data_IF_579614473023
#
_entry.id   IF_579614473023
#
_cell.length_a   1.000
_cell.length_b   1.000
_cell.length_c   1.000
_cell.angle_alpha   90.00
_cell.angle_beta   90.00
_cell.angle_gamma   90.00
#
_symmetry.space_group_name_H-M   'P 1'
#
loop_
_entity.id
_entity.type
_entity.pdbx_description
1 polymer ?
#
# COMPACT_ATOMS: atom_id res chain seq x y z
N UNK A 1 6.75 13.78 13.35
CA UNK A 1 6.67 12.98 13.79
C UNK A 1 5.00 12.18 13.50
N UNK A 2 4.37 13.28 13.05
CA UNK A 2 3.14 12.90 12.57
C UNK A 2 2.98 11.59 11.04
N UNK A 3 4.52 12.23 10.25
CA UNK A 3 4.81 11.85 9.41
C UNK A 3 5.42 10.30 9.53
N UNK A 4 5.93 10.27 10.76
CA UNK A 4 6.70 8.72 10.48
C UNK A 4 5.51 7.60 10.57
N UNK A 5 4.62 7.84 11.84
CA UNK A 5 3.22 7.33 11.84
C UNK A 5 2.98 6.67 10.49
N UNK A 6 2.29 7.91 9.87
CA UNK A 6 1.52 7.70 8.61
C UNK A 6 2.48 6.75 7.57
N UNK A 7 3.59 6.88 7.72
CA UNK A 7 4.64 5.97 6.32
C UNK A 7 4.87 4.46 7.47
N UNK A 8 4.61 4.30 8.82
CA UNK A 8 4.80 2.96 9.61
C UNK A 8 3.05 2.51 8.94
N UNK A 9 2.38 2.90 8.60
CA UNK A 9 1.25 2.51 8.61
C UNK A 9 0.71 2.21 7.26
N UNK A 10 1.15 2.89 6.46
CA UNK A 10 1.51 2.89 5.15
C UNK A 10 1.94 1.84 4.72
N UNK A 11 3.63 1.40 5.24
CA UNK A 11 4.72 0.26 4.87
C UNK A 11 3.85 -1.49 5.41
N UNK A 12 3.24 -0.65 6.76
CA UNK A 12 2.59 -2.31 6.82
C UNK A 12 1.10 -2.49 6.51
N UNK A 13 0.64 -1.73 6.21
CA UNK A 13 -0.25 -2.35 4.66
C UNK A 13 -0.34 -3.02 3.61
N UNK A 14 0.87 -2.22 3.30
CA UNK A 14 1.79 -2.63 2.01
C UNK A 14 2.34 -3.59 2.08
N UNK A 15 3.33 -4.06 2.74
CA UNK A 15 4.09 -5.23 3.17
C UNK A 15 3.13 -6.45 3.26
N UNK A 16 1.84 -6.57 3.71
CA UNK A 16 0.52 -7.62 3.22
C UNK A 16 0.08 -7.61 2.36
N UNK A 17 0.19 -6.66 1.45
CA UNK A 17 -0.48 -6.28 0.11
C UNK A 17 0.54 -7.00 -0.83
N UNK A 18 2.18 -6.99 -0.34
CA UNK A 18 2.63 -7.65 -1.26
C UNK A 18 3.04 -9.54 -0.98
N UNK A 19 2.63 -9.67 0.08
CA UNK A 19 2.79 -10.92 0.42
C UNK A 19 1.38 -11.65 -0.04
N UNK A 20 -0.22 -11.19 0.05
CA UNK A 20 -0.81 -11.80 -0.22
C UNK A 20 -1.02 -12.10 -2.15
N UNK A 21 0.28 -11.44 -2.68
CA UNK A 21 0.45 -11.31 -4.30
C UNK A 21 1.23 -12.48 -4.33
N UNK A 22 2.79 -11.96 -3.81
CA UNK A 22 3.88 -13.38 -3.40
C UNK A 22 2.93 -14.70 -3.53
N UNK A 23 2.36 -15.09 -2.51
CA UNK A 23 2.00 -16.03 -1.86
C UNK A 23 0.84 -16.58 -2.76
N UNK A 24 0.29 -15.72 -4.02
CA UNK A 24 -0.65 -15.98 -5.16
C UNK A 24 -2.15 -16.02 -4.78
N UNK A 25 -1.95 -15.71 -3.47
CA UNK A 25 -3.70 -15.09 -2.78
C UNK A 25 -4.52 -14.17 -3.68
N UNK A 26 -4.02 -13.14 -4.03
CA UNK A 26 -4.78 -12.15 -4.89
C UNK A 26 -3.95 -11.60 -6.05
N UNK A 27 -4.49 -11.04 -7.35
CA UNK A 27 -3.94 -10.38 -8.23
C UNK A 27 -3.82 -8.60 -7.26
N UNK A 28 -2.49 -8.02 -7.40
CA UNK A 28 -2.66 -7.09 -7.15
C UNK A 28 -4.03 -6.01 -7.38
N UNK A 29 -4.93 -6.13 -8.65
CA UNK A 29 -5.89 -5.35 -9.19
C UNK A 29 -7.27 -6.24 -7.92
N UNK A 30 -7.56 -7.06 -7.58
CA UNK A 30 -8.21 -7.83 -6.25
C UNK A 30 -7.97 -7.08 -5.22
N UNK A 31 -6.59 -6.95 -4.96
CA UNK A 31 -6.28 -6.01 -3.53
C UNK A 31 -6.46 -4.22 -3.55
N UNK A 32 -6.50 -4.24 -4.48
CA UNK A 32 -7.10 -2.43 -5.33
C UNK A 32 -8.51 -2.26 -4.71
N UNK A 33 -9.33 -3.31 -5.08
CA UNK A 33 -10.57 -3.74 -4.90
C UNK A 33 -11.11 -3.52 -3.94
N UNK A 34 -10.71 -4.74 -3.11
CA UNK A 34 -10.96 -4.98 -1.41
C UNK A 34 -10.27 -3.11 -0.85
N UNK A 35 -9.44 -2.73 -1.26
CA UNK A 35 -9.09 -1.60 -0.28
C UNK A 35 -9.81 -0.59 -0.62
N UNK A 36 -9.97 -0.08 -1.66
CA UNK A 36 -10.92 1.03 -2.07
C UNK A 36 -12.20 0.84 -1.53
N UNK A 37 -12.89 -0.23 -1.38
CA UNK A 37 -14.24 -0.52 -1.28
C UNK A 37 -14.50 -0.80 -0.15
N UNK A 38 -13.89 -1.59 1.26
CA UNK A 38 -13.62 -2.19 2.32
C UNK A 38 -13.15 -1.44 3.08
N UNK A 39 -11.91 -1.19 3.92
CA UNK A 39 -11.01 -0.87 4.50
C UNK A 39 -10.84 0.42 4.43
N UNK A 40 -10.69 0.90 3.12
CA UNK A 40 -10.59 2.36 2.63
C UNK A 40 -11.27 3.15 3.26
N UNK A 41 -12.80 2.50 2.59
CA UNK A 41 -13.98 3.57 3.43
C UNK A 41 -14.48 3.57 4.64
N UNK A 42 -13.69 2.58 5.34
CA UNK A 42 -13.82 2.26 7.27
C UNK A 42 -12.75 3.69 7.12
N UNK A 43 -11.80 3.62 6.81
CA UNK A 43 -10.25 4.45 7.71
C UNK A 43 -10.98 6.06 6.64
N UNK A 44 -11.90 6.10 6.01
CA UNK A 44 -12.53 7.49 5.20
C UNK A 44 -13.13 8.24 6.46
N UNK A 45 -14.06 6.93 7.37
CA UNK A 45 -15.14 7.81 8.47
C UNK A 45 -14.83 7.65 9.92
N UNK A 46 -13.58 6.80 9.92
CA UNK A 46 -12.97 7.17 11.37
C UNK A 46 -11.58 6.30 11.69
N UNK A 47 -10.76 7.08 12.00
CA UNK A 47 -9.33 6.09 12.57
C UNK A 47 -9.22 5.07 13.14
N UNK A 48 -8.27 4.01 12.98
CA UNK A 48 -8.37 2.66 13.12
C UNK A 48 -9.20 2.43 14.84
N UNK A 49 -8.51 3.20 15.43
CA UNK A 49 -8.98 2.67 17.19
C UNK A 49 -9.98 3.17 17.22
N UNK A 50 -10.85 4.07 16.74
CA UNK A 50 -12.52 4.48 16.55
C UNK A 50 -13.34 3.22 16.11
N UNK A 51 -12.93 2.61 14.80
CA UNK A 51 -13.70 1.41 13.98
C UNK A 51 -13.42 0.35 14.85
N UNK A 52 -12.29 0.33 16.01
CA UNK A 52 -12.28 -0.98 16.99
C UNK A 52 -12.92 -1.12 18.16
N UNK A 53 -12.89 -0.03 18.66
CA UNK A 53 -13.59 0.70 19.78
C UNK A 53 -15.37 -0.24 19.36
N UNK A 54 -15.75 -0.31 18.26
CA UNK A 54 -17.53 -0.41 17.81
C UNK A 54 -17.66 -1.74 17.88
N UNK A 55 -16.00 -2.61 18.09
CA UNK A 55 -16.14 -3.88 18.31
C UNK A 55 -16.40 -4.76 19.20
N UNK A 56 -15.43 -4.13 20.54
CA UNK A 56 -15.33 -4.81 21.90
C UNK A 56 -13.92 -5.18 21.57
N UNK A 57 -13.03 -4.81 22.84
CA UNK A 57 -11.77 -5.15 22.89
C UNK A 57 -12.11 -6.89 23.07
N UNK A 58 -12.53 -7.27 23.64
CA UNK A 58 -12.65 -9.00 24.07
C UNK A 58 -12.77 -9.77 22.86
N UNK A 59 -13.30 -9.35 21.99
CA UNK A 59 -13.91 -9.90 20.35
C UNK A 59 -12.25 -9.37 19.44
N UNK A 60 -11.58 -8.59 19.83
CA UNK A 60 -10.86 -7.84 18.88
C UNK A 60 -9.51 -8.23 19.53
N UNK A 61 -9.18 -8.67 20.38
CA UNK A 61 -8.13 -10.15 21.40
C UNK A 61 -8.16 -10.73 20.79
N UNK A 62 -9.30 -11.55 20.29
CA UNK A 62 -9.73 -12.89 20.00
C UNK A 62 -9.29 -12.88 18.83
N UNK A 63 -10.10 -12.00 17.79
CA UNK A 63 -9.51 -11.49 16.25
C UNK A 63 -7.39 -11.68 16.03
N UNK A 64 -7.57 -10.50 16.85
CA UNK A 64 -5.55 -10.10 17.15
C UNK A 64 -4.93 -11.93 16.79
N UNK A 65 -5.41 -12.85 17.98
CA UNK A 65 -4.68 -13.81 18.52
C UNK A 65 -4.88 -14.76 17.34
N UNK A 66 -5.48 -15.07 16.38
CA UNK A 66 -5.87 -15.71 15.35
C UNK A 66 -5.34 -15.05 14.01
N UNK A 67 -5.53 -13.70 13.52
CA UNK A 67 -5.24 -13.35 12.19
C UNK A 67 -3.51 -12.85 12.28
N UNK A 68 -3.28 -12.24 13.76
CA UNK A 68 -1.48 -11.69 13.50
C UNK A 68 -0.65 -13.00 12.98
N UNK A 69 -0.87 -14.69 13.30
CA UNK A 69 -0.12 -15.34 13.02
C UNK A 69 -0.54 -15.18 11.14
N UNK A 70 -1.51 -15.06 10.51
CA UNK A 70 -1.83 -15.22 9.08
C UNK A 70 -1.29 -13.69 8.07
N UNK A 71 -0.89 -13.01 8.73
CA UNK A 71 0.01 -11.80 8.28
C UNK A 71 1.62 -11.75 8.51
N UNK A 72 1.90 -11.16 7.13
CA UNK A 72 3.44 -11.07 6.82
C UNK A 72 3.71 -10.02 7.73
N UNK A 73 4.85 -10.65 8.85
CA UNK A 73 6.03 -9.92 9.55
C UNK A 73 7.68 -9.74 9.01
N UNK A 74 7.50 -9.41 7.36
CA UNK A 74 8.51 -9.95 6.91
C UNK A 74 9.35 -8.32 7.03
N UNK A 75 11.04 -8.51 7.45
CA UNK A 75 11.58 -7.17 7.48
C UNK A 75 12.37 -6.71 6.83
N UNK A 76 12.25 -7.35 5.84
CA UNK A 76 13.12 -7.81 4.08
C UNK A 76 12.14 -7.19 3.20
N UNK A 77 12.21 -6.75 1.74
CA UNK A 77 11.73 -6.31 0.81
C UNK A 77 11.28 -7.90 0.18
N UNK A 78 10.40 -8.33 -0.29
CA UNK A 78 9.94 -9.55 -0.66
C UNK A 78 10.91 -9.94 -1.82
N UNK A 79 10.68 -10.98 -2.49
CA UNK A 79 11.32 -11.37 -3.58
C UNK A 79 10.71 -11.01 -4.97
N UNK A 80 8.91 -10.90 -4.53
CA UNK A 80 7.84 -10.49 -6.23
C UNK A 80 8.87 -9.07 -6.31
N UNK A 81 8.83 -8.17 -5.08
CA UNK A 81 9.12 -6.98 -5.14
C UNK A 81 10.60 -6.32 -6.00
N UNK A 82 11.64 -7.35 -5.51
CA UNK A 82 12.92 -7.24 -5.71
C UNK A 82 13.06 -7.73 -6.91
N UNK A 83 12.21 -9.05 -7.84
CA UNK A 83 12.36 -9.38 -9.33
C UNK A 83 11.89 -8.56 -10.29
N UNK A 84 10.85 -7.57 -9.55
CA UNK A 84 10.20 -6.71 -10.54
C UNK A 84 11.11 -5.24 -10.53
N UNK A 85 11.84 -4.95 -9.72
CA UNK A 85 13.09 -3.91 -10.12
C UNK A 85 14.38 -4.36 -10.77
N UNK A 86 14.24 -5.43 -10.33
CA UNK A 86 15.61 -6.04 -11.61
C UNK A 86 15.17 -6.36 -12.43
N UNK A 87 14.03 -6.41 -12.59
CA UNK A 87 13.39 -6.66 -14.54
C UNK A 87 13.03 -5.20 -15.11
N UNK A 88 13.36 -4.19 -14.26
CA UNK A 88 13.23 -2.88 -14.74
C UNK A 88 11.68 -2.12 -14.62
N UNK A 89 10.67 -3.07 -14.00
CA UNK A 89 9.40 -2.71 -13.55
C UNK A 89 9.36 -1.66 -12.74
N UNK A 90 9.84 -0.51 -12.79
CA UNK A 90 9.52 0.65 -11.69
C UNK A 90 8.19 1.67 -11.32
N UNK A 91 7.39 1.05 -11.84
CA UNK A 91 6.07 1.90 -11.60
C UNK A 91 6.23 2.77 -12.85
N UNK A 92 5.76 3.94 -12.05
CA UNK A 92 5.05 5.28 -12.62
C UNK A 92 6.08 5.33 -13.54
N UNK A 93 7.28 5.86 -12.80
CA UNK A 93 8.59 6.03 -13.63
C UNK A 93 9.29 5.81 -15.13
N UNK A 94 8.69 4.17 -14.95
CA UNK A 94 9.18 3.93 -16.47
C UNK A 94 7.95 3.67 -16.86
N UNK A 95 6.31 3.38 -16.29
CA UNK A 95 5.41 3.05 -17.25
C UNK A 95 5.29 1.54 -16.79
N UNK A 96 5.72 1.12 -16.37
CA UNK A 96 5.78 -0.41 -16.16
C UNK A 96 6.20 -0.88 -14.97
N UNK A 97 4.99 -1.50 -13.96
CA UNK A 97 5.25 -2.09 -12.79
C UNK A 97 3.72 -3.24 -12.57
N UNK A 98 3.18 -3.07 -11.64
CA UNK A 98 2.04 -4.27 -10.78
C UNK A 98 0.70 -3.82 -11.45
N UNK A 99 0.47 -3.10 -12.73
CA UNK A 99 -0.44 -2.49 -13.37
C UNK A 99 -0.50 -2.02 -14.59
N UNK A 100 -1.09 -2.81 -15.68
CA UNK A 100 -0.91 -2.52 -16.70
C UNK A 100 -2.15 -1.02 -17.27
N UNK A 101 -1.55 -0.19 -17.31
CA UNK A 101 -2.75 0.84 -17.17
C UNK A 101 -2.33 2.17 -18.18
N UNK A 102 -3.10 3.15 -19.02
CA UNK A 102 -2.60 3.90 -19.98
C UNK A 102 -2.05 4.97 -19.00
N UNK A 103 -0.93 5.44 -19.51
CA UNK A 103 -0.41 6.81 -18.81
C UNK A 103 -1.67 7.61 -17.83
N UNK A 104 -2.48 8.19 -19.11
CA UNK A 104 -3.71 8.81 -18.23
C UNK A 104 -4.11 8.48 -17.03
N UNK A 105 -4.58 7.34 -16.94
CA UNK A 105 -5.28 6.91 -15.91
C UNK A 105 -4.68 6.87 -14.15
N UNK A 106 -2.93 7.05 -14.33
CA UNK A 106 -2.13 7.18 -13.36
C UNK A 106 -1.55 8.18 -12.96
N UNK A 107 -1.45 8.71 -14.28
CA UNK A 107 -1.04 10.43 -14.20
C UNK A 107 -2.33 11.15 -13.40
N UNK A 108 -3.60 10.95 -13.77
CA UNK A 108 -4.47 11.52 -13.29
C UNK A 108 -4.64 11.76 -11.72
N UNK A 109 -4.13 9.95 -10.85
CA UNK A 109 -4.28 9.79 -9.34
C UNK A 109 -2.78 10.80 -8.88
N UNK A 110 -1.78 10.92 -9.64
CA UNK A 110 -0.70 11.81 -9.08
C UNK A 110 -0.72 12.76 -9.19
N UNK A 111 -1.76 13.37 -10.38
CA UNK A 111 -2.05 14.65 -10.13
C UNK A 111 -2.88 15.21 -8.60
N UNK A 112 -3.92 14.24 -8.71
CA UNK A 112 -5.16 14.49 -7.61
C UNK A 112 -4.36 14.40 -6.21
N UNK A 113 -3.25 13.07 -6.05
CA UNK A 113 -2.18 13.35 -4.97
C UNK A 113 -1.51 14.41 -4.99
N UNK A 114 -0.62 14.71 -5.68
CA UNK A 114 0.13 15.48 -6.07
C UNK A 114 -0.35 17.46 -5.36
N UNK A 115 -1.48 17.39 -5.75
CA UNK A 115 -2.55 18.20 -5.28
C UNK A 115 -2.68 18.64 -3.78
N UNK A 116 -2.75 17.34 -2.55
CA UNK A 116 -3.10 17.11 -1.72
C UNK A 116 -1.51 17.35 -0.67
N UNK A 117 -0.81 16.31 -1.76
CA UNK A 117 0.66 15.76 -0.35
C UNK A 117 2.08 16.50 -1.47
N UNK A 118 2.44 17.76 -1.11
CA UNK A 118 3.74 18.50 -2.17
C UNK A 118 4.65 17.51 -2.10
N UNK A 119 4.85 16.98 -0.77
CA UNK A 119 6.04 16.35 -0.91
C UNK A 119 6.71 15.15 -1.78
N UNK A 120 5.17 14.40 -2.50
CA UNK A 120 5.02 13.90 -3.09
C UNK A 120 5.81 13.94 -5.03
N UNK A 121 6.53 15.28 -4.74
CA UNK A 121 7.17 15.82 -6.10
C UNK A 121 8.36 15.62 -6.35
N UNK A 122 8.90 15.06 -4.92
CA UNK A 122 10.59 15.25 -4.72
C UNK A 122 10.99 13.67 -4.89
N UNK A 123 10.05 12.66 -4.75
CA UNK A 123 10.63 11.36 -5.22
C UNK A 123 10.32 10.55 -6.58
N UNK A 124 9.63 11.49 -7.32
CA UNK A 124 9.21 11.53 -8.74
C UNK A 124 10.16 12.30 -9.79
N UNK A 125 10.47 13.38 -8.69
CA UNK A 125 11.33 14.59 -9.96
C UNK A 125 12.95 14.18 -9.75
N UNK A 126 13.30 13.65 -8.41
CA UNK A 126 14.66 13.41 -8.53
C UNK A 126 15.61 12.17 -8.88
N UNK A 127 15.18 11.36 -9.51
CA UNK A 127 15.08 10.13 -10.17
C UNK A 127 15.51 10.66 -11.45
N UNK A 128 15.22 12.02 -11.95
CA UNK A 128 15.90 12.18 -13.37
C UNK A 128 16.85 12.86 -13.60
N UNK A 129 17.43 13.21 -12.47
CA UNK A 129 18.75 13.71 -12.30
C UNK A 129 20.51 13.06 -12.09
N UNK A 130 20.11 11.64 -11.81
CA UNK A 130 21.12 10.61 -11.71
C UNK A 130 20.99 9.60 -13.11
N UNK A 131 22.16 10.63 -13.74
CA UNK A 131 22.34 9.87 -14.87
C UNK A 131 23.23 8.44 -14.70
#
# INVERSE_FOLDING_TARGET
MVSLIETKLQAALFRECLALVEDGIASPEDIDTVVKNTIGRRLAVGGPFEIWEQIGWDLVQTIAGELFKEISNSEEPMDLLRSRVNSGQLGLRLVAGFMDGPKKILLKYVNDLMLQEPKIQLVVFNSDSTN
#
